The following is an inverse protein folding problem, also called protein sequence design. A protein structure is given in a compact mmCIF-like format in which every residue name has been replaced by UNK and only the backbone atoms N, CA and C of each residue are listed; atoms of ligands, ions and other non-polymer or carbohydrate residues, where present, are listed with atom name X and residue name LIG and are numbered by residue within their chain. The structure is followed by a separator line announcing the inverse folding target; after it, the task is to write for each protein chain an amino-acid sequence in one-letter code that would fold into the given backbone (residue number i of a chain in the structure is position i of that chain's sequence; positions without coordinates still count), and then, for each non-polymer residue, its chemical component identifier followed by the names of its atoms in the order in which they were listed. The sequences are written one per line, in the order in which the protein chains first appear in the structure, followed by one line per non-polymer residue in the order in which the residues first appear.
data_IF_700441987672
#
_entry.id   IF_700441987672
#
_cell.length_a   1.000
_cell.length_b   1.000
_cell.length_c   1.000
_cell.angle_alpha   90.00
_cell.angle_beta   90.00
_cell.angle_gamma   90.00
#
_symmetry.space_group_name_H-M   'P 1'
#
loop_
_entity.id
_entity.type
_entity.pdbx_description
1 polymer ?
#
# COMPACT_ATOMS: atom_id res chain seq x y z
N UNK A 1 7.09 -20.83 0.09
CA UNK A 1 7.79 -19.25 0.64
C UNK A 1 6.95 -18.36 0.43
N UNK A 2 6.87 -17.00 1.11
CA UNK A 2 6.52 -16.08 0.85
C UNK A 2 6.91 -15.37 0.06
N UNK A 3 6.44 -14.57 -0.98
CA UNK A 3 6.67 -13.60 -1.97
C UNK A 3 5.91 -12.30 -2.12
N UNK A 4 6.35 -10.98 -1.88
CA UNK A 4 7.77 -10.66 -1.10
C UNK A 4 7.33 -9.95 0.33
N UNK A 5 6.12 -9.46 0.41
CA UNK A 5 5.80 -9.04 2.38
C UNK A 5 4.64 -9.98 2.32
N UNK A 6 4.43 -10.22 3.18
CA UNK A 6 3.06 -10.62 3.56
C UNK A 6 2.22 -10.51 5.05
N UNK A 7 1.41 -9.46 5.13
CA UNK A 7 0.74 -9.10 6.45
C UNK A 7 -0.26 -10.23 6.91
N UNK A 8 -0.37 -11.00 8.28
CA UNK A 8 -0.91 -12.20 8.81
C UNK A 8 -2.02 -11.54 9.54
N UNK A 9 -3.25 -11.53 9.22
CA UNK A 9 -4.39 -11.59 9.94
C UNK A 9 -4.86 -12.89 10.71
N UNK A 10 -5.49 -12.76 12.06
CA UNK A 10 -6.38 -13.46 12.87
C UNK A 10 -7.61 -12.88 13.00
N UNK A 11 -8.95 -13.01 12.82
CA UNK A 11 -10.16 -12.48 12.60
C UNK A 11 -10.28 -11.12 12.68
N UNK A 12 -9.55 -10.81 10.80
CA UNK A 12 -9.35 -9.15 10.86
C UNK A 12 -8.19 -8.47 11.59
N UNK A 13 -7.30 -8.88 13.01
CA UNK A 13 -6.72 -8.39 13.59
C UNK A 13 -5.10 -8.58 13.19
N UNK A 14 -4.48 -7.74 12.68
CA UNK A 14 -2.31 -7.90 12.59
C UNK A 14 -2.33 -8.49 13.62
N UNK A 15 -1.21 -9.37 12.96
CA UNK A 15 -0.47 -10.07 13.85
C UNK A 15 0.60 -9.62 13.98
N UNK A 16 1.39 -9.34 12.77
CA UNK A 16 2.33 -8.84 12.35
C UNK A 16 3.11 -9.56 10.62
N UNK A 17 4.11 -9.22 10.56
CA UNK A 17 4.53 -9.53 9.06
C UNK A 17 5.36 -10.81 8.81
N UNK A 18 5.73 -11.60 7.61
CA UNK A 18 6.59 -12.12 7.17
C UNK A 18 6.89 -11.71 5.90
N UNK A 19 8.26 -11.42 5.69
CA UNK A 19 8.86 -10.82 4.43
C UNK A 19 10.37 -11.70 3.73
N UNK A 20 10.34 -11.34 2.40
CA UNK A 20 11.76 -11.95 2.10
C UNK A 20 12.84 -11.33 2.42
N UNK A 21 12.83 -10.25 2.61
CA UNK A 21 13.97 -9.36 2.68
C UNK A 21 14.52 -9.60 4.17
N UNK A 22 13.81 -9.47 5.07
CA UNK A 22 14.04 -9.97 6.68
C UNK A 22 14.66 -11.19 6.73
N UNK A 23 14.22 -12.40 5.69
CA UNK A 23 13.81 -13.80 6.24
C UNK A 23 13.34 -14.00 7.12
N UNK A 24 12.45 -13.54 7.28
CA UNK A 24 11.18 -13.81 8.32
C UNK A 24 10.36 -14.26 7.63
N UNK A 25 9.88 -16.19 7.76
CA UNK A 25 8.92 -17.04 7.28
C UNK A 25 8.34 -17.30 8.13
N UNK A 26 7.91 -17.06 9.44
CA UNK A 26 7.41 -17.88 10.27
C UNK A 26 6.82 -16.36 11.39
N UNK A 27 6.09 -16.41 11.95
CA UNK A 27 4.92 -15.87 13.14
C UNK A 27 4.56 -16.45 14.03
N UNK A 28 4.65 -15.77 15.09
CA UNK A 28 3.89 -16.56 16.40
C UNK A 28 2.21 -15.83 16.16
N UNK A 29 1.02 -16.21 16.07
CA UNK A 29 -0.02 -15.61 15.93
C UNK A 29 -1.08 -16.28 17.21
N UNK A 30 -1.78 -15.90 17.91
CA UNK A 30 -2.98 -15.86 18.53
C UNK A 30 -4.27 -16.11 17.73
N UNK A 31 -5.06 -17.15 18.05
CA UNK A 31 -6.20 -17.54 17.25
C UNK A 31 -6.60 -18.14 18.79
N UNK A 32 -7.83 -18.95 18.12
CA UNK A 32 -8.51 -19.68 18.33
C UNK A 32 -9.18 -20.95 17.58
N UNK A 33 -9.81 -22.08 17.92
CA UNK A 33 -10.52 -23.33 16.94
C UNK A 33 -11.52 -21.95 16.16
N UNK A 34 -11.56 -22.58 14.32
CA UNK A 34 -12.48 -21.72 13.97
C UNK A 34 -12.27 -19.69 13.88
N UNK A 35 -10.77 -19.80 14.01
CA UNK A 35 -10.21 -18.67 13.58
C UNK A 35 -10.06 -18.28 12.11
N UNK A 36 -10.14 -17.31 11.75
CA UNK A 36 -10.04 -17.15 10.44
C UNK A 36 -8.51 -16.40 10.12
N UNK A 37 -8.34 -17.04 9.42
CA UNK A 37 -7.12 -16.94 8.83
C UNK A 37 -6.50 -16.54 7.50
N UNK A 38 -6.45 -14.51 7.42
CA UNK A 38 -6.40 -13.81 6.24
C UNK A 38 -4.65 -13.09 5.88
N UNK A 39 -4.14 -13.22 4.93
CA UNK A 39 -2.97 -13.10 3.93
C UNK A 39 -2.92 -12.25 2.97
N UNK A 40 -2.73 -10.79 4.09
CA UNK A 40 -2.19 -9.97 2.68
C UNK A 40 -0.89 -9.88 2.21
N UNK A 41 -0.98 -10.47 0.69
CA UNK A 41 0.29 -10.50 -0.36
C UNK A 41 0.75 -9.14 -1.11
N UNK A 42 1.82 -8.05 -0.56
CA UNK A 42 2.14 -7.51 -1.38
C UNK A 42 3.10 -7.71 -2.47
N UNK A 43 3.15 -8.20 -3.61
CA UNK A 43 4.08 -7.68 -5.10
C UNK A 43 4.73 -7.13 -4.79
N UNK A 44 6.74 -7.22 -4.85
CA UNK A 44 7.53 -5.87 -4.30
C UNK A 44 8.17 -5.49 -5.43
N UNK A 45 7.40 -6.51 -6.82
CA UNK A 45 8.36 -6.34 -8.08
C UNK A 45 9.47 -7.45 -8.67
N UNK A 46 9.14 -7.75 -9.84
CA UNK A 46 10.14 -9.55 -10.04
C UNK A 46 11.44 -8.89 -10.22
N UNK A 47 12.51 -9.96 -9.42
CA UNK A 47 13.68 -9.67 -10.17
C UNK A 47 13.63 -9.63 -11.44
N UNK A 48 14.67 -8.54 -12.18
CA UNK A 48 14.94 -7.95 -13.28
C UNK A 48 16.33 -8.00 -14.09
N UNK A 49 17.07 -9.09 -13.13
CA UNK A 49 18.74 -9.58 -13.23
C UNK A 49 18.77 -10.77 -13.17
N UNK A 50 20.07 -11.38 -13.65
CA UNK A 50 20.45 -12.35 -13.22
C UNK A 50 19.60 -13.68 -13.39
N UNK A 51 20.38 -14.76 -12.66
CA UNK A 51 19.35 -16.64 -12.84
C UNK A 51 18.65 -16.60 -12.28
N UNK A 52 17.68 -15.65 -11.29
CA UNK A 52 16.42 -15.37 -10.62
C UNK A 52 15.04 -14.55 -11.31
N UNK A 53 15.30 -15.13 -12.91
CA UNK A 53 13.96 -13.71 -13.06
C UNK A 53 12.79 -14.52 -13.41
N UNK A 54 12.56 -15.95 -12.89
CA UNK A 54 10.89 -16.55 -12.89
C UNK A 54 11.12 -16.40 -11.52
N UNK A 55 10.11 -15.25 -10.92
CA UNK A 55 10.11 -14.88 -10.05
C UNK A 55 8.57 -14.88 -9.73
N UNK A 56 8.14 -15.96 -9.55
CA UNK A 56 6.78 -15.74 -9.10
C UNK A 56 6.48 -15.28 -8.00
N UNK A 57 5.15 -14.74 -7.34
CA UNK A 57 4.83 -13.92 -6.58
C UNK A 57 3.79 -14.52 -5.87
N UNK A 58 3.86 -14.05 -4.43
CA UNK A 58 2.30 -14.86 -3.39
C UNK A 58 2.92 -15.67 -2.86
N UNK A 59 1.79 -16.77 -2.40
CA UNK A 59 2.57 -17.87 -1.29
C UNK A 59 2.52 -19.42 -2.61
N UNK A 60 4.32 -19.17 -2.80
CA UNK A 60 4.60 -20.51 -3.30
C UNK A 60 4.42 -21.76 -2.66
N UNK A 61 4.36 -22.17 -1.51
CA UNK A 61 4.14 -23.63 -0.78
C UNK A 61 3.12 -23.09 0.10
N UNK A 62 2.72 -24.65 0.51
CA UNK A 62 2.34 -24.98 1.70
C UNK A 62 2.18 -23.87 2.87
N UNK A 63 1.05 -23.55 3.34
CA UNK A 63 1.24 -23.09 4.73
C UNK A 63 0.98 -23.45 6.18
N UNK A 64 1.96 -23.59 6.89
CA UNK A 64 1.98 -24.54 7.78
C UNK A 64 1.46 -23.60 9.53
N UNK A 65 0.93 -24.69 10.65
CA UNK A 65 0.37 -23.90 11.61
C UNK A 65 0.88 -25.05 12.17
N UNK A 66 1.89 -24.86 13.55
CA UNK A 66 2.20 -25.59 14.51
C UNK A 66 3.12 -26.87 13.95
N UNK A 67 3.73 -26.66 12.86
CA UNK A 67 4.39 -27.64 11.94
C UNK A 67 3.39 -28.47 10.91
N UNK A 68 2.21 -27.81 11.05
CA UNK A 68 0.95 -28.91 10.39
C UNK A 68 0.85 -28.35 8.84
N UNK A 69 0.54 -28.96 7.83
CA UNK A 69 0.29 -28.19 6.89
C UNK A 69 -1.14 -27.84 6.87
N UNK A 70 -1.80 -26.32 6.58
CA UNK A 70 -3.21 -26.06 6.79
C UNK A 70 -3.74 -26.50 5.30
N UNK A 71 -4.72 -27.44 5.61
CA UNK A 71 -5.88 -28.70 4.48
C UNK A 71 -6.72 -27.51 4.19
N UNK A 72 -7.18 -27.59 3.33
CA UNK A 72 -8.67 -27.21 2.39
C UNK A 72 -8.19 -26.25 1.40
N UNK A 73 -9.29 -25.31 0.79
CA UNK A 73 -9.51 -24.51 -0.34
C UNK A 73 -9.32 -23.28 0.30
N UNK A 74 -8.05 -22.40 -0.40
CA UNK A 74 -7.98 -20.80 0.36
C UNK A 74 -9.18 -19.87 -0.70
N UNK A 75 -9.66 -19.28 0.17
CA UNK A 75 -10.14 -18.20 -1.03
C UNK A 75 -9.40 -17.19 -1.61
N UNK A 76 -9.03 -16.60 -2.60
CA UNK A 76 -8.29 -15.80 -3.16
C UNK A 76 -8.73 -14.70 -3.78
N UNK A 77 -8.41 -13.69 -3.62
CA UNK A 77 -9.29 -12.09 -4.09
C UNK A 77 -7.49 -11.59 -4.85
N UNK A 78 -7.36 -11.01 -5.93
CA UNK A 78 -6.83 -10.19 -6.16
C UNK A 78 -7.00 -8.45 -6.24
N UNK A 79 -6.35 -7.67 -6.04
CA UNK A 79 -6.29 -6.67 -5.98
C UNK A 79 -5.91 -5.43 -7.30
N UNK A 80 -5.74 -5.93 -8.23
CA UNK A 80 -4.59 -4.67 -9.05
C UNK A 80 -4.69 -3.35 -8.79
N UNK A 81 -3.87 -2.73 -8.48
CA UNK A 81 -3.60 -0.87 -8.42
C UNK A 81 -3.06 -0.56 -9.53
N UNK A 82 -4.25 -1.21 -10.25
CA UNK A 82 -4.59 -0.18 -12.47
C UNK A 82 -5.99 0.37 -12.01
N UNK A 83 -6.11 1.36 -11.20
CA UNK A 83 -7.14 1.78 -10.85
C UNK A 83 -7.73 2.84 -11.94
N UNK A 84 -8.59 2.66 -12.97
CA UNK A 84 -8.89 3.64 -13.88
C UNK A 84 -9.81 4.34 -13.04
N UNK A 85 -10.08 5.69 -13.15
CA UNK A 85 -11.03 6.71 -12.44
C UNK A 85 -12.45 5.68 -12.26
N UNK A 86 -13.20 5.14 -12.75
CA UNK A 86 -14.12 4.30 -12.65
C UNK A 86 -14.58 3.68 -11.67
N UNK A 87 -13.22 3.02 -11.64
CA UNK A 87 -13.03 1.67 -10.11
C UNK A 87 -12.73 2.12 -8.81
N UNK A 88 -12.66 3.42 -8.63
CA UNK A 88 -12.42 3.85 -7.32
C UNK A 88 -14.05 3.77 -6.88
N UNK A 89 -15.20 3.89 -7.30
CA UNK A 89 -16.58 3.82 -6.93
C UNK A 89 -16.68 2.50 -6.90
N UNK A 90 -15.67 1.19 -7.30
CA UNK A 90 -16.43 0.03 -7.02
C UNK A 90 -15.63 -0.10 -6.09
N UNK A 91 -14.43 0.21 -5.69
CA UNK A 91 -13.25 -0.20 -4.52
C UNK A 91 -14.24 0.43 -3.02
N UNK A 92 -14.61 1.73 -3.07
CA UNK A 92 -15.70 2.48 -2.33
C UNK A 92 -16.71 1.34 -1.94
N UNK A 93 -17.48 0.44 -2.84
CA UNK A 93 -18.71 0.25 -2.76
C UNK A 93 -18.45 -1.57 -1.44
N UNK A 94 -16.64 -1.56 -1.55
CA UNK A 94 -16.49 -2.57 -0.30
C UNK A 94 -15.81 -2.03 0.50
N UNK A 95 -15.49 -0.40 0.58
CA UNK A 95 -14.69 -0.17 1.84
C UNK A 95 -16.02 0.26 2.60
N UNK A 96 -16.03 -0.30 3.44
CA UNK A 96 -16.44 0.78 5.10
C UNK A 96 -16.13 2.08 5.01
N UNK A 97 -16.74 3.21 4.85
CA UNK A 97 -16.32 4.24 5.09
C UNK A 97 -16.47 4.88 6.94
N UNK A 98 -15.06 5.00 7.60
CA UNK A 98 -14.86 5.37 9.22
C UNK A 98 -14.27 6.19 8.91
N UNK A 99 -14.52 7.19 9.92
CA UNK A 99 -14.40 8.90 10.23
C UNK A 99 -13.28 8.95 11.27
N UNK A 100 -12.80 7.68 11.63
CA UNK A 100 -12.15 7.63 13.02
C UNK A 100 -11.52 6.08 13.13
N UNK A 101 -10.50 5.93 11.75
CA UNK A 101 -10.16 4.12 12.74
C UNK A 101 -8.43 4.42 13.10
N UNK A 102 -8.63 4.23 14.50
CA UNK A 102 -7.44 3.30 14.66
C UNK A 102 -7.28 2.15 14.27
N UNK A 103 -6.45 1.75 12.91
CA UNK A 103 -6.50 0.90 12.22
C UNK A 103 -5.18 0.15 12.53
N UNK A 104 -5.02 -1.38 12.75
CA UNK A 104 -3.61 -1.53 12.67
C UNK A 104 -4.11 -2.01 10.89
N UNK A 105 -3.35 -1.05 10.45
CA UNK A 105 -3.30 -1.43 8.55
C UNK A 105 -3.95 -3.01 8.04
N UNK A 106 -3.82 -2.74 6.18
CA UNK A 106 -4.56 -1.36 6.00
C UNK A 106 -5.16 -0.87 5.33
N UNK A 107 -5.02 0.37 4.93
CA UNK A 107 -6.33 1.45 4.73
C UNK A 107 -6.33 2.47 3.31
N UNK A 108 -6.82 2.62 2.76
CA UNK A 108 -7.23 3.42 1.55
C UNK A 108 -7.51 4.92 2.15
N UNK A 109 -6.65 5.77 2.09
CA UNK A 109 -7.51 7.15 2.62
C UNK A 109 -7.78 8.35 1.51
N UNK A 110 -7.97 9.07 1.16
CA UNK A 110 -8.71 9.86 0.41
C UNK A 110 -8.72 12.09 0.72
N UNK A 111 -7.77 12.33 -0.10
CA UNK A 111 -7.79 13.65 0.15
C UNK A 111 -8.62 14.38 -1.12
N UNK A 112 -8.75 15.72 -0.84
CA UNK A 112 -9.09 16.38 -1.60
C UNK A 112 -8.66 17.71 -2.03
N UNK A 113 -8.28 18.16 -3.33
CA UNK A 113 -7.33 20.05 -3.20
C UNK A 113 -7.90 20.84 -4.39
N UNK A 114 -8.08 21.55 -3.88
CA UNK A 114 -8.43 22.50 -5.15
C UNK A 114 -7.45 23.50 -5.63
N UNK A 115 -6.61 23.94 -6.76
CA UNK A 115 -5.37 24.96 -6.81
C UNK A 115 -5.87 26.12 -6.98
N UNK A 116 -5.42 27.18 -6.33
CA UNK A 116 -5.70 28.24 -5.88
C UNK A 116 -6.30 29.19 -7.55
N UNK A 117 -7.17 30.08 -7.65
CA UNK A 117 -7.69 30.60 -8.72
C UNK A 117 -6.35 31.19 -9.83
N UNK A 118 -6.25 31.26 -10.80
CA UNK A 118 -5.61 31.84 -11.92
C UNK A 118 -4.02 31.16 -11.78
N UNK A 119 -3.87 30.18 -11.08
CA UNK A 119 -2.54 29.33 -11.40
C UNK A 119 -2.61 28.05 -12.01
N UNK A 120 -1.57 27.94 -13.13
CA UNK A 120 -1.51 26.42 -13.57
C UNK A 120 -0.84 25.34 -13.26
N UNK A 121 -1.34 24.11 -13.27
CA UNK A 121 -0.56 23.43 -12.61
C UNK A 121 0.58 22.74 -13.17
N UNK A 122 1.42 22.97 -11.87
CA UNK A 122 2.95 22.55 -12.06
C UNK A 122 3.27 21.55 -11.64
N UNK A 123 4.55 20.82 -11.95
CA UNK A 123 5.22 19.56 -11.49
C UNK A 123 5.34 20.11 -9.91
N UNK A 124 4.98 18.80 -9.41
CA UNK A 124 5.80 18.73 -7.82
C UNK A 124 5.96 17.53 -7.10
N UNK A 125 6.17 17.67 -6.02
CA UNK A 125 6.88 16.29 -5.24
C UNK A 125 5.89 15.61 -3.99
N UNK A 126 5.22 14.97 -4.21
CA UNK A 126 4.54 14.37 -2.72
C UNK A 126 5.73 13.95 -1.47
N UNK A 127 5.66 14.36 -0.20
CA UNK A 127 6.22 13.77 0.77
C UNK A 127 5.61 13.65 1.87
N UNK A 128 5.90 12.02 1.98
CA UNK A 128 4.72 11.34 3.06
C UNK A 128 5.59 10.95 4.13
N UNK A 129 6.39 11.64 4.30
CA UNK A 129 7.06 11.90 5.76
C UNK A 129 6.45 11.27 7.08
N UNK A 130 6.24 10.56 8.08
CA UNK A 130 5.56 10.54 8.95
C UNK A 130 4.48 9.22 8.55
N UNK A 131 4.03 8.85 7.13
CA UNK A 131 3.52 7.16 7.00
C UNK A 131 4.62 6.62 6.84
N UNK A 132 3.83 5.03 6.58
CA UNK A 132 4.69 3.92 6.77
C UNK A 132 4.85 3.69 5.43
N UNK A 133 4.07 3.09 4.44
CA UNK A 133 4.60 2.07 3.38
C UNK A 133 3.13 1.93 2.66
N UNK A 134 3.34 2.53 1.73
CA UNK A 134 1.97 2.13 0.78
C UNK A 134 2.28 2.97 -0.52
N UNK A 135 1.40 3.51 -1.52
CA UNK A 135 0.96 3.45 -2.77
C UNK A 135 0.40 4.91 -2.80
N UNK A 136 0.95 5.55 -3.69
CA UNK A 136 0.29 7.18 -4.28
C UNK A 136 -0.74 7.38 -5.39
N UNK A 137 -2.10 7.35 -4.95
CA UNK A 137 -2.46 7.90 -6.67
C UNK A 137 -3.34 9.48 -6.35
N UNK A 138 -2.83 9.76 -7.51
CA UNK A 138 -3.57 11.51 -7.84
C UNK A 138 -4.28 11.51 -9.06
N UNK A 139 -5.66 11.74 -8.88
CA UNK A 139 -6.43 11.70 -9.85
C UNK A 139 -6.85 10.48 -10.66
N UNK A 140 -6.44 9.30 -9.75
CA UNK A 140 -6.49 7.49 -10.44
C UNK A 140 -5.15 7.73 -11.39
N UNK A 141 -4.34 8.14 -11.13
CA UNK A 141 -2.90 7.67 -12.32
C UNK A 141 -1.67 7.06 -10.93
N UNK A 142 -1.84 5.67 -10.48
CA UNK A 142 -0.38 5.14 -9.42
C UNK A 142 0.59 5.91 -9.58
N UNK A 143 1.39 6.73 -8.78
CA UNK A 143 2.58 7.40 -8.68
C UNK A 143 3.58 6.74 -8.42
N UNK A 144 3.53 5.12 -7.87
CA UNK A 144 3.75 4.49 -7.45
C UNK A 144 4.12 4.18 -6.02
N UNK A 145 5.25 3.49 -5.30
CA UNK A 145 5.43 2.95 -3.89
C UNK A 145 6.17 4.34 -3.39
N UNK A 146 5.51 4.40 -1.73
CA UNK A 146 6.74 5.22 -0.82
C UNK A 146 6.88 4.00 0.11
N UNK A 147 8.10 4.12 0.80
CA UNK A 147 8.66 4.17 2.19
C UNK A 147 9.95 5.03 2.57
N UNK A 148 8.84 5.83 3.45
CA UNK A 148 10.16 7.11 3.56
C UNK A 148 11.12 6.95 5.05
N UNK A 149 10.33 5.79 5.68
CA UNK A 149 10.96 5.27 6.31
C UNK A 149 12.46 4.59 6.75
N UNK A 150 12.28 4.04 5.24
CA UNK A 150 13.59 2.98 4.45
C UNK A 150 14.28 4.36 3.82
N UNK A 151 13.60 4.86 2.83
CA UNK A 151 14.21 5.38 1.80
C UNK A 151 15.02 4.84 0.91
N UNK A 152 16.07 5.63 -0.03
CA UNK A 152 16.73 6.57 0.27
C UNK A 152 15.52 7.76 -0.14
N UNK A 153 14.56 7.55 -1.16
CA UNK A 153 13.73 7.73 -1.82
C UNK A 153 12.43 8.23 -0.69
N UNK A 154 12.30 9.60 -0.09
CA UNK A 154 11.04 9.85 0.09
C UNK A 154 10.02 10.52 -0.53
N UNK A 155 9.94 11.50 -1.28
CA UNK A 155 9.46 11.72 -2.23
C UNK A 155 8.92 11.28 -3.73
N UNK A 156 7.85 11.31 -3.63
CA UNK A 156 7.36 10.75 -5.20
C UNK A 156 6.92 12.29 -6.28
N UNK A 157 7.29 12.28 -7.08
CA UNK A 157 6.95 13.15 -8.83
C UNK A 157 5.54 12.78 -9.06
N UNK A 158 5.22 13.76 -9.15
CA UNK A 158 3.54 14.08 -9.76
C UNK A 158 3.33 15.02 -10.62
N UNK A 159 3.63 14.69 -12.45
CA UNK A 159 3.46 15.49 -13.42
C UNK A 159 2.56 16.25 -13.34
N UNK A 160 2.49 17.68 -13.26
CA UNK A 160 1.71 18.60 -13.70
C UNK A 160 0.36 18.71 -14.22
N UNK A 161 0.71 17.53 -15.17
CA UNK A 161 -0.48 17.41 -16.98
C UNK A 161 -1.18 15.97 -15.43
N UNK A 162 -0.73 15.70 -14.83
CA UNK A 162 -1.78 15.20 -13.87
C UNK A 162 -2.83 15.61 -12.78
N UNK A 163 -2.95 17.12 -12.60
CA UNK A 163 -3.08 17.88 -11.90
C UNK A 163 -4.49 18.57 -12.88
N UNK A 164 -5.27 19.22 -12.02
CA UNK A 164 -6.55 20.09 -12.90
C UNK A 164 -6.23 21.36 -12.58
N UNK A 165 -6.58 22.76 -12.98
CA UNK A 165 -6.44 24.07 -12.67
C UNK A 165 -7.70 23.65 -11.53
N UNK A 166 -7.55 24.90 -11.13
CA UNK A 166 -9.19 25.33 -10.42
C UNK A 166 -9.97 25.95 -11.67
N UNK A 167 -11.62 25.88 -11.38
CA UNK A 167 -12.26 25.16 -9.94
C UNK A 167 -11.94 23.58 -9.02
N UNK A 168 -11.32 22.99 -10.51
CA UNK A 168 -11.68 21.27 -10.38
C UNK A 168 -11.15 20.87 -9.77
N UNK A 169 -11.31 19.38 -8.86
CA UNK A 169 -11.11 19.10 -7.84
C UNK A 169 -10.02 18.15 -8.00
N UNK A 170 -9.08 17.89 -7.48
CA UNK A 170 -8.10 16.72 -7.63
C UNK A 170 -8.09 15.90 -6.54
N UNK A 171 -7.82 15.19 -6.67
CA UNK A 171 -8.13 13.45 -5.28
C UNK A 171 -6.67 13.39 -5.39
N UNK A 172 -6.52 12.73 -4.50
CA UNK A 172 -5.03 12.60 -3.66
C UNK A 172 -5.70 11.14 -2.69
N UNK A 173 -5.18 9.80 -3.25
CA UNK A 173 -5.40 8.26 -2.73
C UNK A 173 -4.02 7.86 -1.77
N UNK A 174 -4.66 7.28 -0.70
CA UNK A 174 -2.98 6.51 -0.15
C UNK A 174 -3.49 5.09 0.23
N UNK A 175 -2.83 4.16 -0.01
CA UNK A 175 -3.17 3.23 0.17
C UNK A 175 -1.78 2.72 1.02
N UNK A 176 -1.83 3.22 2.45
CA UNK A 176 -1.21 2.55 3.49
C UNK A 176 -1.32 1.51 3.91
N UNK A 177 -0.10 0.84 4.16
CA UNK A 177 0.20 -0.89 4.39
C UNK A 177 0.43 -0.80 5.75
N UNK A 178 1.31 0.02 6.53
CA UNK A 178 2.11 -0.47 7.55
C UNK A 178 1.92 0.41 8.67
N UNK A 179 1.78 2.01 8.71
CA UNK A 179 1.70 2.84 9.87
C UNK A 179 1.29 4.22 9.25
N UNK A 180 0.14 4.62 10.23
CA UNK A 180 -0.99 5.58 9.40
C UNK A 180 -0.68 7.06 10.62
N UNK A 181 0.19 7.99 10.48
CA UNK A 181 0.31 9.21 10.99
C UNK A 181 -0.34 9.78 12.06
N UNK A 182 -0.51 10.38 12.76
CA UNK A 182 -2.06 10.76 13.72
C UNK A 182 -2.57 12.05 12.60
N UNK A 183 -1.98 12.59 12.13
CA UNK A 183 -2.39 13.87 11.37
C UNK A 183 -2.39 13.76 9.92
N UNK A 184 -2.62 12.43 9.86
CA UNK A 184 -2.63 11.76 8.48
C UNK A 184 -2.72 12.73 7.68
N UNK A 185 -1.51 13.66 7.62
CA UNK A 185 -1.32 14.77 6.07
C UNK A 185 -0.10 14.39 4.83
N UNK A 186 -0.39 14.70 4.23
CA UNK A 186 1.21 14.84 2.90
C UNK A 186 1.23 15.90 2.67
N UNK A 187 2.25 16.20 2.14
CA UNK A 187 2.76 17.83 1.58
C UNK A 187 3.26 17.51 0.51
N UNK A 188 2.84 19.20 -0.27
CA UNK A 188 3.30 18.68 -1.78
C UNK A 188 4.74 19.83 -1.59
N UNK A 189 5.80 19.50 -2.50
CA UNK A 189 6.91 20.11 -2.49
C UNK A 189 7.77 20.70 -3.22
N UNK A 190 8.36 21.82 -4.47
CA UNK A 190 9.01 21.57 -4.58
C UNK A 190 10.12 21.55 -5.53
N UNK A 191 10.93 20.79 -4.99
CA UNK A 191 12.34 19.69 -4.91
C UNK A 191 11.94 18.10 -4.42
N UNK A 192 12.61 17.20 -5.09
CA UNK A 192 12.63 16.03 -4.93
C UNK A 192 13.27 15.40 -3.37
N UNK A 193 13.47 14.99 -2.92
CA UNK A 193 14.15 14.48 -1.52
C UNK A 193 14.37 12.30 -1.98
N UNK A 194 15.40 12.51 -2.55
CA UNK A 194 16.28 10.96 -2.95
C UNK A 194 17.17 10.01 -1.94
N UNK A 195 17.56 11.12 -1.24
CA UNK A 195 19.04 10.49 -0.36
C UNK A 195 18.99 10.74 1.24
N UNK A 196 18.30 10.49 1.59
CA UNK A 196 17.19 10.48 2.71
C UNK A 196 18.18 8.86 3.54
N UNK A 197 19.08 9.03 4.44
CA UNK A 197 19.70 8.07 5.15
C UNK A 197 19.56 7.56 6.59
#
# INVERSE_FOLDING_TARGET
MPRDWIFVFVDNKLQGFINRMQKLYSLSIKFKPGSILSLLVENQGRINFGKRLHDFKGILSNVSLNNRTLAGTWSITGYPLDIKKKDFSTLEADFSIHENINQEVPTLYEAQLVLPDGENPLDTFIDPTGWGKGYIFVNGYNLGRYWPSVGPQVTLYVPGVWLKPAPAQNFVKILELYETPENRTITFLDYPILNRT
#
